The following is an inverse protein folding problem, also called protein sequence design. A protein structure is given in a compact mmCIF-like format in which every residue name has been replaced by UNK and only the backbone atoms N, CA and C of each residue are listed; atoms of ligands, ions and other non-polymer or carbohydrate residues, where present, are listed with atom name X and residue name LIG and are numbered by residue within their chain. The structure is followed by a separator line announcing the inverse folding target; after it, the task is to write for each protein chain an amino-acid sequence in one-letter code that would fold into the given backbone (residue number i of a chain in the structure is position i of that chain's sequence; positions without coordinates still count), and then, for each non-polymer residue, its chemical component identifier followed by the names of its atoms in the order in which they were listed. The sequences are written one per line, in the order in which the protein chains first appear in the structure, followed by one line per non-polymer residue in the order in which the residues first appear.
data_IF_383101735609
#
_entry.id   IF_383101735609
#
_cell.length_a   1.000
_cell.length_b   1.000
_cell.length_c   1.000
_cell.angle_alpha   90.00
_cell.angle_beta   90.00
_cell.angle_gamma   90.00
#
_symmetry.space_group_name_H-M   'P 1'
#
loop_
_entity.id
_entity.type
_entity.pdbx_description
1 polymer ?
#
# COMPACT_ATOMS: atom_id res chain seq x y z
N UNK A 1 2.16 20.00 13.82
CA UNK A 1 2.73 19.64 12.76
C UNK A 1 3.81 21.34 12.17
N UNK A 2 4.22 21.19 11.54
CA UNK A 2 5.60 22.06 11.20
C UNK A 2 6.65 21.81 10.53
N UNK A 3 8.02 23.07 9.90
CA UNK A 3 8.76 23.01 9.67
C UNK A 3 9.73 22.01 11.07
N UNK A 4 9.81 22.35 11.93
CA UNK A 4 10.55 21.99 12.79
C UNK A 4 10.07 20.26 12.63
N UNK A 5 9.09 20.23 13.04
CA UNK A 5 8.42 18.47 13.46
C UNK A 5 8.95 17.90 12.12
N UNK A 6 9.09 18.23 11.04
CA UNK A 6 9.85 18.08 9.78
C UNK A 6 10.87 17.77 9.83
N UNK A 7 11.80 18.22 10.44
CA UNK A 7 13.12 17.94 10.70
C UNK A 7 13.78 17.11 11.59
N UNK A 8 13.01 17.50 12.57
CA UNK A 8 13.36 16.34 13.81
C UNK A 8 13.03 15.29 13.63
N UNK A 9 12.04 15.12 12.70
CA UNK A 9 11.66 13.49 12.13
C UNK A 9 12.52 12.86 11.17
N UNK A 10 13.35 13.94 9.98
CA UNK A 10 14.18 13.61 9.27
C UNK A 10 15.60 13.27 9.91
N UNK A 11 15.71 14.23 10.66
CA UNK A 11 17.53 13.57 11.94
C UNK A 11 17.14 12.21 12.33
N UNK A 12 16.44 12.19 12.92
CA UNK A 12 15.82 10.89 13.62
C UNK A 12 16.05 9.30 12.91
N UNK A 13 15.13 9.87 11.82
CA UNK A 13 15.33 9.11 10.62
C UNK A 13 16.46 8.75 9.79
N UNK A 14 17.51 9.57 9.25
CA UNK A 14 18.71 9.47 9.09
C UNK A 14 19.39 9.00 10.04
N UNK A 15 19.42 8.86 11.32
CA UNK A 15 20.45 8.43 12.68
C UNK A 15 20.46 7.27 12.97
N UNK A 16 19.45 6.78 12.44
CA UNK A 16 19.47 4.93 12.86
C UNK A 16 18.56 3.92 11.82
N UNK A 17 16.93 4.74 11.68
CA UNK A 17 16.30 3.56 10.71
C UNK A 17 16.41 3.92 9.56
N UNK A 18 17.27 4.71 8.76
CA UNK A 18 17.63 5.12 7.43
C UNK A 18 18.50 3.82 7.06
N UNK A 19 19.42 3.36 7.39
CA UNK A 19 20.11 2.06 7.69
C UNK A 19 19.89 0.25 7.73
N UNK A 20 18.61 0.43 8.01
CA UNK A 20 17.78 -0.43 7.75
C UNK A 20 16.73 -0.52 6.78
N UNK A 21 16.40 0.50 6.40
CA UNK A 21 14.95 0.99 5.64
C UNK A 21 15.30 -0.06 4.44
N UNK A 22 15.99 -1.16 3.78
CA UNK A 22 15.79 -1.81 2.51
C UNK A 22 15.08 -3.14 3.11
N UNK A 23 15.23 -3.19 4.48
CA UNK A 23 15.06 -4.55 5.27
C UNK A 23 13.65 -4.28 5.92
N UNK A 24 13.59 -2.82 6.37
CA UNK A 24 12.23 -2.86 7.27
C UNK A 24 11.03 -2.19 6.63
N UNK A 25 11.33 -1.81 5.49
CA UNK A 25 10.57 -0.80 4.87
C UNK A 25 9.36 -1.49 4.51
N UNK A 26 9.25 -3.03 4.41
CA UNK A 26 7.82 -3.31 4.27
C UNK A 26 6.93 -4.30 5.19
N UNK A 27 7.71 -3.69 6.17
CA UNK A 27 7.05 -3.95 7.74
C UNK A 27 6.27 -3.49 7.93
N UNK A 28 5.02 -3.13 8.26
CA UNK A 28 4.01 -2.11 8.76
C UNK A 28 3.96 -1.87 10.32
N UNK A 29 4.58 -3.33 10.96
CA UNK A 29 4.63 -3.00 12.34
C UNK A 29 5.70 -2.57 13.17
N UNK A 30 6.55 -2.41 11.91
CA UNK A 30 7.84 -1.50 12.44
C UNK A 30 7.98 -0.02 11.98
N UNK A 31 8.79 0.33 12.67
CA UNK A 31 9.02 2.30 12.61
C UNK A 31 10.19 1.93 11.68
N UNK A 32 10.02 1.52 10.54
CA UNK A 32 10.94 1.40 9.34
C UNK A 32 10.88 2.72 8.59
N UNK A 33 10.15 3.07 8.71
CA UNK A 33 9.77 4.49 7.65
C UNK A 33 10.03 5.43 8.10
N UNK A 34 10.67 7.17 6.86
CA UNK A 34 10.69 8.38 7.26
C UNK A 34 9.45 9.25 7.76
N UNK A 35 8.11 8.69 7.68
CA UNK A 35 7.13 9.01 7.42
C UNK A 35 6.90 10.67 7.01
N UNK A 36 7.92 10.87 5.92
CA UNK A 36 7.57 12.50 5.70
C UNK A 36 7.24 12.61 4.64
N UNK A 37 5.73 11.83 4.33
CA UNK A 37 5.23 11.58 3.08
C UNK A 37 4.17 13.22 3.19
N UNK A 38 3.55 13.61 4.57
CA UNK A 38 2.99 14.31 4.51
C UNK A 38 3.81 15.75 4.70
N UNK A 39 4.55 16.06 5.35
CA UNK A 39 5.67 16.54 5.64
C UNK A 39 6.31 17.04 3.64
N UNK A 40 6.47 16.20 2.93
CA UNK A 40 7.13 16.61 1.50
C UNK A 40 5.81 17.15 0.66
N UNK A 41 4.47 16.34 1.15
CA UNK A 41 3.20 17.35 0.00
C UNK A 41 2.79 18.42 0.28
N UNK A 42 2.80 18.77 1.94
CA UNK A 42 2.26 20.47 2.37
C UNK A 42 3.83 21.39 2.37
N UNK A 43 4.70 21.44 2.00
CA UNK A 43 6.28 21.48 1.84
C UNK A 43 6.72 22.17 3.12
N UNK A 44 6.31 21.31 4.24
CA UNK A 44 7.55 22.11 5.38
C UNK A 44 8.73 21.39 5.51
N UNK A 45 8.91 20.44 4.66
CA UNK A 45 10.71 20.19 4.04
C UNK A 45 10.37 19.49 2.89
N UNK A 46 11.21 20.42 2.25
CA UNK A 46 11.69 20.48 0.81
C UNK A 46 12.66 19.15 0.03
N UNK A 47 12.17 18.50 -1.19
CA UNK A 47 12.81 17.25 -1.31
C UNK A 47 14.46 17.28 -1.55
N UNK A 48 14.60 18.31 -1.20
CA UNK A 48 16.07 18.38 -1.65
C UNK A 48 16.96 18.66 -0.31
N UNK A 49 16.14 19.33 0.19
CA UNK A 49 16.83 18.98 1.98
C UNK A 49 16.69 17.41 2.28
N UNK A 50 15.54 16.38 1.85
CA UNK A 50 15.78 15.66 2.53
C UNK A 50 16.66 14.73 1.28
N UNK A 51 17.00 15.05 0.20
CA UNK A 51 18.10 14.39 -0.56
C UNK A 51 19.53 14.63 0.12
N UNK A 52 19.76 15.68 0.63
CA UNK A 52 20.96 16.04 1.17
C UNK A 52 21.35 15.69 2.69
N UNK A 53 20.22 15.62 3.62
CA UNK A 53 20.41 14.85 4.61
C UNK A 53 20.44 13.34 4.57
N UNK A 54 20.19 12.36 3.32
CA UNK A 54 19.98 11.32 3.32
C UNK A 54 21.84 10.86 2.46
N UNK A 55 21.94 11.77 1.78
CA UNK A 55 23.44 12.13 1.19
C UNK A 55 24.59 12.06 2.55
N UNK A 56 24.48 12.83 3.40
CA UNK A 56 25.22 13.01 4.50
C UNK A 56 25.23 11.66 5.64
N UNK A 57 23.78 10.87 5.49
CA UNK A 57 24.18 9.41 5.89
C UNK A 57 25.00 8.51 5.26
N UNK A 58 24.56 8.83 3.90
CA UNK A 58 25.04 7.49 2.90
C UNK A 58 27.13 7.54 3.31
N UNK A 59 27.35 9.21 3.49
CA UNK A 59 28.93 9.44 3.71
C UNK A 59 29.47 8.47 4.39
N UNK A 60 28.16 8.95 5.46
CA UNK A 60 28.94 8.26 6.98
C UNK A 60 29.01 6.70 7.34
N UNK A 61 27.78 5.93 6.64
CA UNK A 61 28.12 4.64 5.76
C UNK A 61 28.95 4.15 4.87
N UNK A 62 29.96 4.98 4.51
CA UNK A 62 31.03 4.86 3.48
C UNK A 62 32.77 4.68 4.13
N UNK A 63 32.25 3.70 4.53
CA UNK A 63 33.25 3.09 5.19
C UNK A 63 33.08 1.41 4.98
N UNK A 64 32.33 0.88 4.68
CA UNK A 64 31.44 -0.85 4.19
C UNK A 64 31.65 -0.53 2.87
N UNK A 65 32.34 -2.26 2.12
CA UNK A 65 31.87 -2.24 0.50
C UNK A 65 30.69 -1.97 0.20
N UNK A 66 30.42 -1.63 -0.99
CA UNK A 66 28.96 -1.05 -1.53
C UNK A 66 27.81 -2.57 -1.69
N UNK A 67 28.31 -3.10 -0.86
CA UNK A 67 27.64 -4.34 -1.32
C UNK A 67 25.83 -4.24 -1.19
N UNK A 68 25.04 -5.46 -1.62
CA UNK A 68 24.07 -5.79 -1.45
C UNK A 68 23.51 -6.07 0.40
N UNK A 69 22.83 -5.42 0.91
CA UNK A 69 22.43 -5.20 2.48
C UNK A 69 23.47 -4.18 3.06
N UNK A 70 24.44 -3.38 2.53
CA UNK A 70 25.07 -2.85 3.43
C UNK A 70 24.32 -0.97 3.82
N UNK A 71 24.45 -0.43 4.61
CA UNK A 71 23.84 0.61 5.02
C UNK A 71 23.87 1.48 3.97
N UNK A 72 25.16 1.87 3.19
CA UNK A 72 24.58 2.78 2.21
C UNK A 72 23.90 2.40 1.10
N UNK A 73 23.61 0.95 1.09
CA UNK A 73 22.74 -0.15 0.07
C UNK A 73 21.23 0.59 0.52
N UNK A 74 21.32 0.55 1.54
CA UNK A 74 19.48 0.82 2.45
C UNK A 74 19.34 2.28 2.42
N UNK A 75 20.22 2.82 2.39
CA UNK A 75 19.97 4.82 2.05
C UNK A 75 20.12 4.84 0.72
N UNK A 76 20.22 4.33 0.07
CA UNK A 76 20.13 4.02 -1.82
C UNK A 76 18.61 3.99 -1.74
N UNK A 77 18.16 2.76 -1.30
CA UNK A 77 16.53 2.41 -1.50
C UNK A 77 15.42 3.51 -1.06
N UNK A 78 15.97 4.14 0.01
CA UNK A 78 15.15 5.21 0.40
C UNK A 78 15.51 5.94 -0.77
N UNK A 79 16.55 6.78 -1.32
CA UNK A 79 16.92 7.63 -2.22
C UNK A 79 16.18 7.70 -3.51
N UNK A 80 15.77 6.01 -4.01
CA UNK A 80 14.99 5.32 -5.03
C UNK A 80 13.41 6.16 -4.75
N UNK A 81 13.14 6.07 -3.76
CA UNK A 81 11.40 6.74 -3.19
C UNK A 81 11.21 7.68 -3.55
N UNK A 82 12.50 8.80 -3.14
CA UNK A 82 12.05 10.06 -3.97
C UNK A 82 12.40 10.27 -5.55
N UNK A 83 13.18 9.16 -6.19
CA UNK A 83 12.72 9.41 -7.26
C UNK A 83 11.53 8.95 -7.95
N UNK A 84 11.10 7.73 -7.18
CA UNK A 84 9.78 7.64 -7.55
C UNK A 84 8.82 8.42 -7.60
N UNK A 85 8.80 9.34 -6.54
CA UNK A 85 8.10 10.46 -6.46
C UNK A 85 8.25 11.33 -7.51
N UNK A 86 9.12 11.72 -7.83
CA UNK A 86 9.36 12.78 -8.85
C UNK A 86 9.16 12.08 -10.38
N UNK A 87 9.39 10.99 -10.40
CA UNK A 87 8.60 9.96 -12.15
C UNK A 87 7.46 10.41 -12.00
N UNK A 88 6.61 9.89 -10.71
CA UNK A 88 4.99 9.94 -10.97
C UNK A 88 4.55 11.59 -11.36
N UNK A 89 5.57 12.35 -10.93
CA UNK A 89 5.07 14.10 -11.03
C UNK A 89 5.23 14.46 -12.74
N UNK A 90 6.57 13.95 -12.95
CA UNK A 90 6.67 14.20 -14.82
C UNK A 90 5.44 13.13 -15.38
N UNK A 91 5.33 11.86 -14.94
CA UNK A 91 3.97 11.50 -15.72
C UNK A 91 2.86 12.33 -15.50
N UNK A 92 2.16 12.80 -14.20
CA UNK A 92 1.16 13.58 -14.35
C UNK A 92 1.19 14.91 -15.43
N UNK A 93 2.43 15.44 -14.86
CA UNK A 93 3.01 16.61 -15.86
C UNK A 93 2.95 16.78 -17.16
N UNK A 94 3.51 15.44 -17.97
CA UNK A 94 2.86 14.88 -19.28
C UNK A 94 1.81 14.65 -19.72
N UNK A 95 0.61 14.12 -18.73
CA UNK A 95 -0.47 13.32 -18.96
C UNK A 95 -1.15 13.94 -17.63
N UNK A 96 -1.75 14.87 -17.75
CA UNK A 96 -2.80 15.55 -16.72
C UNK A 96 -4.16 14.75 -16.61
N UNK A 97 -4.39 14.15 -17.63
CA UNK A 97 -5.21 13.30 -17.59
C UNK A 97 -5.64 12.20 -16.92
N UNK A 98 -4.47 11.84 -16.48
CA UNK A 98 -4.55 10.53 -15.71
C UNK A 98 -4.64 10.39 -14.08
N UNK A 99 -5.61 11.21 -13.94
CA UNK A 99 -6.38 11.18 -12.23
C UNK A 99 -7.75 10.88 -12.67
N UNK A 100 -8.13 10.83 -13.75
CA UNK A 100 -9.54 10.74 -14.15
C UNK A 100 -9.30 9.63 -15.46
N UNK A 101 -8.48 9.06 -15.74
CA UNK A 101 -8.39 8.27 -17.01
C UNK A 101 -7.15 7.33 -16.66
N UNK A 102 -7.56 5.99 -17.52
CA UNK A 102 -6.21 5.29 -17.72
C UNK A 102 -5.22 5.81 -18.63
N UNK A 103 -3.94 5.51 -18.02
CA UNK A 103 -2.90 5.74 -18.62
C UNK A 103 -2.49 4.64 -19.89
N UNK A 104 -2.55 3.42 -19.33
CA UNK A 104 -2.79 2.06 -20.68
C UNK A 104 -4.13 2.16 -21.28
N UNK A 105 -4.01 2.32 -22.20
CA UNK A 105 -6.05 1.86 -22.60
C UNK A 105 -5.82 0.69 -23.41
N UNK A 106 -6.88 0.01 -22.99
CA UNK A 106 -7.30 -1.55 -23.59
C UNK A 106 -8.09 -1.44 -24.50
N UNK A 107 -7.82 -2.76 -25.38
CA UNK A 107 -8.98 -2.89 -26.82
C UNK A 107 -10.21 -2.87 -26.63
N UNK A 108 -10.70 -3.19 -25.31
CA UNK A 108 -11.84 -3.37 -24.24
C UNK A 108 -11.95 -2.87 -23.60
N UNK A 109 -13.29 -2.53 -22.69
CA UNK A 109 -13.41 -1.58 -21.29
C UNK A 109 -13.31 -2.77 -20.62
N UNK A 110 -12.71 -2.23 -19.77
CA UNK A 110 -12.72 -3.14 -18.26
C UNK A 110 -13.76 -3.01 -17.89
N UNK A 111 -14.65 -4.43 -18.00
CA UNK A 111 -15.48 -4.69 -16.87
C UNK A 111 -15.54 -4.63 -15.35
N UNK A 112 -15.75 -3.29 -14.92
CA UNK A 112 -15.65 -3.48 -13.57
C UNK A 112 -17.17 -3.52 -12.89
N UNK A 113 -16.77 -4.16 -11.60
CA UNK A 113 -18.32 -4.79 -10.85
C UNK A 113 -18.86 -3.16 -10.22
N UNK A 114 -20.04 -3.34 -10.76
CA UNK A 114 -20.72 -1.92 -9.27
C UNK A 114 -21.38 -2.65 -8.31
N UNK A 115 -20.59 -2.81 -6.91
CA UNK A 115 -20.89 -3.63 -6.04
C UNK A 115 -20.36 -2.60 -5.18
N UNK A 116 -21.69 -1.99 -4.21
CA UNK A 116 -21.28 -1.04 -3.63
C UNK A 116 -21.38 -1.50 -1.87
N UNK A 117 -22.01 -2.40 -1.82
CA UNK A 117 -21.85 -3.41 -0.56
C UNK A 117 -20.27 -3.65 0.05
N UNK A 118 -19.63 -4.85 -1.42
CA UNK A 118 -18.08 -4.78 -1.42
C UNK A 118 -17.25 -3.73 -1.20
N UNK A 119 -17.46 -2.43 -1.66
CA UNK A 119 -16.85 -1.39 -1.87
C UNK A 119 -16.99 -0.84 -0.10
N UNK A 120 -18.51 -0.71 0.55
CA UNK A 120 -18.65 0.11 1.97
C UNK A 120 -17.63 -0.64 2.59
N UNK A 121 -17.72 -2.18 2.89
CA UNK A 121 -16.71 -3.22 3.38
C UNK A 121 -15.21 -2.84 3.35
N UNK A 122 -14.99 -2.43 2.00
CA UNK A 122 -13.89 -2.28 2.34
C UNK A 122 -13.20 -0.95 2.64
N UNK A 123 -13.79 0.08 2.19
CA UNK A 123 -14.30 1.50 3.30
C UNK A 123 -14.00 1.20 4.52
N UNK A 124 -15.03 0.43 5.21
CA UNK A 124 -14.87 0.27 6.81
C UNK A 124 -13.48 -0.70 7.25
N UNK A 125 -13.22 -1.59 6.00
CA UNK A 125 -12.27 -2.12 7.09
C UNK A 125 -12.72 -3.51 7.42
N UNK A 126 -13.65 -4.09 7.37
CA UNK A 126 -14.37 -4.96 6.94
C UNK A 126 -14.67 -5.92 6.08
N UNK A 127 -13.82 -6.39 5.50
CA UNK A 127 -13.46 -7.27 4.12
C UNK A 127 -13.55 -8.99 4.80
N UNK A 128 -12.77 -8.96 6.04
CA UNK A 128 -12.80 -10.63 7.00
C UNK A 128 -11.62 -11.03 6.01
N UNK A 129 -10.69 -10.08 5.50
CA UNK A 129 -9.01 -10.09 5.24
C UNK A 129 -8.66 -9.28 5.94
N UNK A 130 -7.80 -9.76 7.35
CA UNK A 130 -7.35 -9.15 8.45
C UNK A 130 -6.30 -7.76 7.75
N UNK A 131 -5.35 -8.60 6.97
CA UNK A 131 -4.49 -7.44 6.80
C UNK A 131 -4.46 -6.48 5.85
N UNK A 132 -5.71 -6.87 4.98
CA UNK A 132 -6.65 -5.60 4.54
C UNK A 132 -7.40 -4.79 5.17
N UNK A 133 -7.98 -5.07 5.94
CA UNK A 133 -8.88 -4.45 7.31
C UNK A 133 -7.92 -3.47 7.98
N UNK A 134 -6.84 -3.95 8.67
CA UNK A 134 -5.85 -3.37 8.80
C UNK A 134 -5.47 -2.28 8.39
N UNK A 135 -4.96 -2.58 7.12
CA UNK A 135 -4.49 -0.93 6.28
C UNK A 135 -5.72 -0.45 6.31
N UNK A 136 -6.99 -0.61 5.80
CA UNK A 136 -8.05 0.40 6.18
C UNK A 136 -8.25 1.46 7.01
N UNK A 137 -8.43 0.35 8.12
CA UNK A 137 -8.44 1.50 9.48
C UNK A 137 -7.35 1.80 9.76
N UNK A 138 -5.96 1.41 9.53
CA UNK A 138 -4.97 2.65 9.43
C UNK A 138 -5.12 4.20 9.14
N UNK A 139 -5.76 3.88 7.73
CA UNK A 139 -6.06 5.12 6.93
C UNK A 139 -6.96 5.74 7.76
N UNK A 140 -8.20 5.34 7.94
CA UNK A 140 -9.24 6.10 9.13
C UNK A 140 -8.88 6.74 10.37
N UNK A 141 -7.70 5.79 11.08
CA UNK A 141 -7.17 6.36 12.35
C UNK A 141 -6.51 7.19 12.21
N UNK A 142 -5.13 7.46 11.04
CA UNK A 142 -4.06 7.73 11.19
C UNK A 142 -3.96 9.20 10.21
N UNK A 143 -5.08 9.33 9.15
CA UNK A 143 -5.27 9.81 7.62
C UNK A 143 -3.90 9.64 7.05
N UNK A 144 -3.47 8.76 7.41
CA UNK A 144 -2.05 8.11 6.66
C UNK A 144 -2.23 6.24 6.83
N UNK A 145 -1.53 5.42 5.81
CA UNK A 145 -1.33 4.69 5.13
C UNK A 145 0.41 4.05 4.82
N UNK A 146 0.46 2.95 5.43
CA UNK A 146 1.81 2.25 5.00
C UNK A 146 1.48 1.83 3.97
N UNK A 147 3.07 2.17 2.98
CA UNK A 147 3.12 2.20 1.58
C UNK A 147 2.81 0.28 1.38
N UNK A 148 3.24 -0.36 2.23
CA UNK A 148 3.08 -2.14 2.04
C UNK A 148 1.56 -2.11 1.97
N UNK A 149 0.65 -1.33 2.74
CA UNK A 149 -0.75 -1.64 2.62
C UNK A 149 -1.55 -1.02 1.33
N UNK A 150 -1.18 0.34 1.25
CA UNK A 150 -1.19 0.72 -0.58
C UNK A 150 -1.65 0.03 -1.08
N UNK A 151 -0.79 -0.84 -1.27
CA UNK A 151 -0.43 -1.68 -2.31
C UNK A 151 -1.63 -2.69 -2.64
N UNK A 152 -1.78 -3.66 -1.16
CA UNK A 152 -2.36 -4.43 -1.12
C UNK A 152 -3.81 -4.17 -0.99
N UNK A 153 -4.19 -3.24 -0.53
CA UNK A 153 -5.65 -2.76 -0.11
C UNK A 153 -6.23 -2.03 -1.60
N UNK A 154 -5.40 -1.90 -2.63
CA UNK A 154 -5.26 -1.09 -3.84
C UNK A 154 -5.35 -2.68 -4.88
N UNK A 155 -4.87 -3.40 -4.60
CA UNK A 155 -5.01 -4.51 -5.40
C UNK A 155 -6.58 -5.39 -5.12
N UNK A 156 -6.74 -5.75 -3.77
CA UNK A 156 -7.52 -6.21 -3.63
C UNK A 156 -8.99 -5.06 -3.85
N UNK A 157 -9.21 -4.09 -3.67
CA UNK A 157 -10.05 -3.53 -4.57
C UNK A 157 -10.38 -4.01 -6.05
N UNK A 158 -9.07 -3.45 -6.69
CA UNK A 158 -9.16 -4.10 -8.07
C UNK A 158 -9.24 -4.97 -8.81
N UNK A 159 -8.71 -6.10 -8.11
CA UNK A 159 -9.02 -7.62 -8.31
C UNK A 159 -9.54 -8.41 -7.83
N UNK A 160 -9.65 -8.64 -6.34
CA UNK A 160 -10.60 -9.20 -5.73
C UNK A 160 -11.62 -8.38 -5.46
N UNK A 161 -12.50 -7.24 -6.03
CA UNK A 161 -13.45 -6.89 -5.53
C UNK A 161 -14.15 -6.59 -6.94
N UNK A 162 -12.88 -6.31 -8.15
CA UNK A 162 -12.71 -5.94 -9.27
C UNK A 162 -13.88 -4.33 -9.52
N UNK A 163 -13.42 -3.65 -8.25
CA UNK A 163 -14.00 -2.37 -8.21
C UNK A 163 -13.08 -1.33 -8.92
N UNK A 164 -13.65 -0.73 -9.92
CA UNK A 164 -12.97 0.63 -10.25
C UNK A 164 -12.38 1.64 -9.42
N UNK A 165 -10.74 1.39 -10.19
CA UNK A 165 -9.31 2.25 -8.74
C UNK A 165 -9.95 3.17 -8.80
N UNK A 166 -10.89 4.10 -9.28
CA UNK A 166 -11.28 6.05 -9.14
C UNK A 166 -11.65 5.82 -8.11
N UNK A 167 -12.57 4.96 -7.59
CA UNK A 167 -13.63 4.31 -6.19
C UNK A 167 -12.60 4.52 -5.18
N UNK A 168 -11.55 3.92 -5.16
CA UNK A 168 -10.35 4.43 -4.14
C UNK A 168 -9.34 4.95 -4.45
N UNK A 169 -9.06 5.29 -5.34
CA UNK A 169 -8.64 7.23 -5.36
C UNK A 169 -9.05 8.03 -5.00
N UNK A 170 -10.13 8.18 -5.09
CA UNK A 170 -11.55 9.39 -4.34
C UNK A 170 -11.46 9.10 -3.14
N UNK A 171 -11.82 7.54 -2.59
CA UNK A 171 -10.93 7.59 -0.87
C UNK A 171 -10.01 8.20 -0.38
N UNK A 172 -8.79 7.83 -1.00
CA UNK A 172 -7.63 8.28 -0.45
C UNK A 172 -7.73 9.65 -0.48
N UNK A 173 -7.90 10.19 -1.44
CA UNK A 173 -7.89 12.28 -1.90
C UNK A 173 -9.00 12.17 -0.44
N UNK A 174 -9.97 11.65 -0.29
CA UNK A 174 -10.77 12.42 1.01
C UNK A 174 -10.03 11.79 2.72
N UNK A 175 -9.69 10.97 2.31
CA UNK A 175 -9.06 10.52 3.52
C UNK A 175 -7.60 10.84 3.96
N UNK A 176 -6.57 10.81 3.05
CA UNK A 176 -5.14 10.50 3.45
C UNK A 176 -4.78 12.33 3.59
N UNK A 177 -4.15 12.59 5.01
CA UNK A 177 -3.37 14.24 4.90
C UNK A 177 -2.01 14.20 4.07
N UNK A 178 -1.81 13.54 3.21
CA UNK A 178 -0.11 13.01 2.48
C UNK A 178 -1.22 12.92 0.99
N UNK A 179 -2.57 13.24 0.65
CA UNK A 179 -2.94 12.89 -0.65
C UNK A 179 -2.00 13.68 -1.76
N UNK A 180 -1.28 13.02 -2.63
CA UNK A 180 -0.51 13.20 -3.79
C UNK A 180 -1.21 12.67 -5.05
N UNK A 181 -1.58 13.86 -6.60
CA UNK A 181 -2.48 13.50 -7.18
C UNK A 181 -1.62 12.58 -7.90
N UNK A 182 -0.46 13.00 -8.56
CA UNK A 182 0.90 12.15 -9.50
C UNK A 182 1.00 10.64 -8.47
N UNK A 183 1.73 10.52 -7.25
CA UNK A 183 2.15 9.84 -6.71
C UNK A 183 0.73 8.24 -6.24
N UNK A 184 -0.71 9.09 -5.74
CA UNK A 184 -1.87 8.53 -5.95
C UNK A 184 -2.62 7.65 -6.74
N UNK A 185 -2.33 8.59 -8.39
CA UNK A 185 -3.19 8.32 -9.49
C UNK A 185 -1.88 7.03 -9.89
N UNK A 186 -1.13 7.01 -9.98
CA UNK A 186 0.39 6.00 -10.51
C UNK A 186 -0.14 5.27 -9.71
N UNK A 187 -0.02 4.99 -8.06
CA UNK A 187 0.03 3.72 -7.20
C UNK A 187 -1.28 2.96 -7.38
N UNK A 188 -2.61 3.99 -7.55
CA UNK A 188 -3.89 3.42 -7.76
C UNK A 188 -3.93 2.53 -9.03
N UNK A 189 -3.23 3.06 -10.18
CA UNK A 189 -3.03 2.33 -11.90
C UNK A 189 -2.21 1.55 -11.87
N UNK A 190 -1.10 1.21 -11.14
CA UNK A 190 -0.04 0.28 -11.27
C UNK A 190 -0.85 -0.70 -10.15
N UNK A 191 -1.73 -0.61 -9.36
CA UNK A 191 -2.43 -2.09 -8.94
C UNK A 191 -3.58 -1.96 -9.92
N UNK A 192 -4.26 -1.03 -10.22
CA UNK A 192 -5.18 -1.64 -11.31
C UNK A 192 -4.76 -2.12 -12.81
N UNK A 193 -3.51 -2.28 -12.93
CA UNK A 193 -3.01 -2.58 -14.18
C UNK A 193 -3.01 -1.96 -15.88
N UNK A 194 -3.35 -0.54 -15.11
CA UNK A 194 -3.74 0.66 -16.18
C UNK A 194 -2.37 1.42 -16.30
N UNK A 195 -1.83 1.40 -15.32
CA UNK A 195 -0.72 2.82 -15.15
C UNK A 195 0.47 2.16 -16.41
N UNK A 196 1.47 3.45 -16.13
CA UNK A 196 2.21 3.63 -17.13
C UNK A 196 3.62 2.67 -16.35
N UNK A 197 3.85 2.11 -15.31
CA UNK A 197 4.71 0.77 -14.57
C UNK A 197 4.07 0.03 -13.85
N UNK A 198 2.59 -0.16 -14.40
CA UNK A 198 1.86 -0.67 -13.94
C UNK A 198 2.22 -2.49 -13.84
N UNK A 199 1.79 -2.52 -12.56
CA UNK A 199 2.07 -4.57 -12.33
C UNK A 199 0.91 -5.31 -13.54
N UNK A 200 1.93 -6.71 -14.21
CA UNK A 200 0.98 -7.23 -14.77
C UNK A 200 -0.23 -7.47 -14.57
N UNK A 201 -1.36 -7.63 -15.33
CA UNK A 201 -2.78 -8.27 -14.95
C UNK A 201 -2.92 -9.57 -14.43
N UNK A 202 -2.51 -10.61 -14.90
CA UNK A 202 -2.51 -11.96 -13.87
C UNK A 202 -1.28 -11.29 -12.67
N UNK A 203 -0.70 -11.09 -12.09
CA UNK A 203 0.05 -10.97 -11.10
C UNK A 203 -1.19 -10.53 -9.73
N UNK A 204 -1.74 -11.32 -9.34
CA UNK A 204 -2.66 -10.77 -8.29
C UNK A 204 -2.05 -11.19 -7.08
N UNK A 205 -2.19 -9.88 -6.09
CA UNK A 205 -1.99 -9.75 -4.85
C UNK A 205 -2.68 -11.07 -4.15
N UNK A 206 -1.99 -12.51 -3.43
CA UNK A 206 -2.78 -12.65 -2.34
C UNK A 206 -2.82 -12.25 -0.97
N UNK A 207 -4.14 -11.71 -0.23
CA UNK A 207 -3.68 -10.89 0.40
C UNK A 207 -3.73 -11.68 2.28
N UNK A 208 -3.76 -13.01 1.96
CA UNK A 208 -3.16 -14.07 3.36
C UNK A 208 -1.67 -14.25 2.89
N UNK A 209 -1.43 -14.43 1.92
CA UNK A 209 0.30 -14.60 1.68
C UNK A 209 0.77 -12.78 1.87
N UNK A 210 0.31 -11.70 1.62
CA UNK A 210 1.01 -10.47 2.29
C UNK A 210 0.88 -10.42 3.50
N UNK A 211 -0.20 -10.90 4.29
CA UNK A 211 -0.10 -10.74 6.07
C UNK A 211 1.09 -11.66 6.32
N UNK A 212 0.94 -13.13 5.73
CA UNK A 212 2.01 -14.10 6.38
C UNK A 212 3.29 -13.42 6.46
N UNK A 213 3.53 -12.64 5.25
CA UNK A 213 5.01 -12.12 4.85
C UNK A 213 5.64 -11.04 5.81
N UNK A 214 4.21 -10.22 5.61
CA UNK A 214 5.06 -8.62 6.04
C UNK A 214 4.56 -8.58 7.51
N UNK A 215 3.68 -9.55 8.27
CA UNK A 215 3.29 -9.41 9.79
C UNK A 215 3.17 -10.90 10.07
N UNK A 216 4.19 -11.41 10.08
CA UNK A 216 4.19 -12.73 10.48
C UNK A 216 3.47 -12.88 11.97
N UNK A 217 3.76 -12.00 12.82
CA UNK A 217 3.36 -12.41 14.25
C UNK A 217 1.99 -11.95 14.16
N UNK A 218 1.38 -11.11 13.24
CA UNK A 218 0.11 -10.78 13.18
C UNK A 218 0.02 -9.58 14.41
N UNK A 219 1.33 -8.60 14.21
CA UNK A 219 1.04 -7.49 15.33
C UNK A 219 0.50 -5.92 14.89
N UNK A 220 0.91 -5.67 13.39
CA UNK A 220 0.12 -5.07 12.89
C UNK A 220 -1.44 -5.15 12.89
N UNK A 221 -1.80 -6.20 12.32
CA UNK A 221 -3.46 -6.64 12.43
C UNK A 221 -3.87 -6.68 13.88
N UNK A 222 -3.50 -6.95 14.93
CA UNK A 222 -4.23 -6.58 16.28
C UNK A 222 -3.90 -5.16 17.01
N UNK A 223 -2.64 -4.09 16.08
CA UNK A 223 -3.09 -3.28 16.29
C UNK A 223 -4.59 -2.03 15.98
N UNK A 224 -4.47 -2.98 14.48
CA UNK A 224 -5.80 -1.76 14.14
C UNK A 224 -7.02 -2.73 13.97
N UNK A 225 -6.98 -4.03 14.43
CA UNK A 225 -8.42 -5.01 14.28
C UNK A 225 -8.88 -5.48 15.65
N UNK A 226 -8.61 -4.67 16.71
CA UNK A 226 -9.21 -5.36 18.04
C UNK A 226 -9.81 -6.27 18.56
N UNK A 227 -10.49 -6.39 17.49
CA UNK A 227 -11.96 -7.46 17.39
C UNK A 227 -10.51 -9.28 17.08
N UNK A 228 -9.50 -9.00 16.76
CA UNK A 228 -8.95 -10.34 16.74
C UNK A 228 -7.35 -10.17 17.91
N UNK A 229 -7.65 -9.11 18.69
CA UNK A 229 -6.64 -9.38 19.79
C UNK A 229 -6.22 -10.15 20.35
N UNK A 230 -7.07 -10.93 20.82
CA UNK A 230 -6.79 -12.32 21.32
C UNK A 230 -6.32 -13.68 20.36
N UNK A 231 -6.46 -13.55 18.90
CA UNK A 231 -6.87 -14.59 18.17
C UNK A 231 -4.76 -14.62 17.95
N UNK A 232 -4.77 -15.73 17.77
CA UNK A 232 -3.34 -16.21 17.50
C UNK A 232 -2.93 -15.77 16.03
N UNK A 233 -1.63 -15.54 15.16
CA UNK A 233 -1.44 -15.35 14.51
C UNK A 233 -2.11 -16.26 12.97
N UNK A 234 -1.77 -17.82 13.52
CA UNK A 234 -2.38 -18.56 12.66
C UNK A 234 -3.83 -18.25 12.31
N UNK A 235 -4.60 -18.26 13.52
CA UNK A 235 -5.67 -17.84 13.31
C UNK A 235 -6.28 -16.38 12.38
N UNK A 236 -5.58 -15.60 12.59
CA UNK A 236 -5.26 -14.19 12.02
C UNK A 236 -5.39 -14.65 10.56
N UNK A 237 -3.90 -15.25 10.37
CA UNK A 237 -3.74 -15.46 8.92
C UNK A 237 -4.57 -16.59 7.92
N UNK A 238 -4.94 -17.53 8.93
CA UNK A 238 -6.13 -18.74 8.17
C UNK A 238 -7.53 -18.30 8.70
N UNK A 239 -7.83 -17.39 8.69
CA UNK A 239 -9.61 -16.23 8.92
C UNK A 239 -9.96 -16.92 7.33
N UNK A 240 -9.79 -16.73 6.86
CA UNK A 240 -10.56 -17.38 5.54
C UNK A 240 -11.08 -18.84 5.33
N UNK A 241 -10.15 -19.75 5.89
CA UNK A 241 -10.08 -21.42 5.77
C UNK A 241 -10.80 -21.26 7.25
N UNK A 242 -11.27 -20.61 8.16
CA UNK A 242 -11.77 -21.05 9.23
C UNK A 242 -13.29 -21.28 9.28
N UNK A 243 -14.37 -22.20 9.99
CA UNK A 243 -15.65 -22.37 10.17
C UNK A 243 -16.16 -21.45 10.24
N UNK A 244 -17.56 -21.02 10.17
CA UNK A 244 -18.30 -20.48 10.63
C UNK A 244 -18.37 -20.35 12.43
N UNK A 245 -18.36 -21.69 12.96
CA UNK A 245 -18.15 -22.26 14.45
C UNK A 245 -16.79 -21.45 14.97
N UNK A 246 -15.98 -21.73 14.01
CA UNK A 246 -14.38 -21.29 14.84
C UNK A 246 -14.20 -19.63 14.83
N UNK A 247 -14.84 -19.29 13.97
CA UNK A 247 -14.55 -18.29 13.73
C UNK A 247 -15.30 -16.95 14.73
N UNK A 248 -17.17 -17.87 15.26
CA UNK A 248 -17.90 -17.22 16.41
C UNK A 248 -17.14 -17.50 17.42
N UNK A 249 -16.00 -18.80 17.69
CA UNK A 249 -15.30 -18.53 19.04
C UNK A 249 -14.54 -17.67 19.11
N UNK A 250 -13.80 -17.66 18.16
CA UNK A 250 -12.39 -16.16 18.07
C UNK A 250 -12.41 -15.22 18.15
N UNK A 251 -13.36 -14.96 17.02
CA UNK A 251 -14.06 -13.33 17.41
C UNK A 251 -15.30 -12.95 16.55
N UNK A 252 -16.25 -13.40 17.05
CA UNK A 252 -17.65 -13.08 16.87
C UNK A 252 -18.12 -12.03 16.22
N UNK A 253 -17.43 -10.61 16.29
CA UNK A 253 -17.53 -9.60 16.23
C UNK A 253 -17.03 -9.15 14.59
N UNK A 254 -15.69 -9.81 14.07
CA UNK A 254 -14.86 -9.62 13.03
C UNK A 254 -15.94 -10.56 12.01
N UNK A 255 -15.98 -9.81 10.53
CA UNK A 255 -16.29 -10.47 9.46
C UNK A 255 -16.31 -11.92 9.02
N UNK A 256 -16.96 -12.88 8.48
CA UNK A 256 -16.33 -13.80 7.37
C UNK A 256 -15.71 -13.06 6.35
N UNK A 257 -15.17 -13.42 5.59
CA UNK A 257 -14.31 -12.94 4.20
C UNK A 257 -15.36 -12.80 3.60
N UNK A 258 -15.64 -11.89 2.26
CA UNK A 258 -16.50 -11.56 1.75
C UNK A 258 -16.82 -12.08 0.12
N UNK A 259 -15.50 -12.39 -0.50
CA UNK A 259 -15.20 -13.07 -1.51
C UNK A 259 -14.11 -14.10 -1.32
N UNK A 260 -13.97 -14.78 -2.38
CA UNK A 260 -12.79 -16.25 -1.96
C UNK A 260 -11.90 -15.69 -3.07
N UNK A 261 -10.76 -15.38 -2.56
CA UNK A 261 -9.17 -15.21 -3.42
C UNK A 261 -9.11 -16.04 -4.43
N UNK A 262 -9.19 -16.70 -4.27
CA UNK A 262 -8.73 -18.07 -5.76
C UNK A 262 -9.98 -18.04 -6.59
N UNK A 263 -10.98 -17.60 -6.67
CA UNK A 263 -12.72 -17.31 -7.33
C UNK A 263 -12.55 -16.27 -7.99
N UNK A 264 -12.10 -15.07 -7.26
CA UNK A 264 -11.72 -13.95 -7.51
C UNK A 264 -10.65 -13.51 -8.70
N UNK A 265 -9.32 -14.39 -8.33
CA UNK A 265 -8.22 -13.81 -9.22
C UNK A 265 -8.16 -14.36 -10.38
N UNK A 266 -9.29 -15.87 -10.40
CA UNK A 266 -9.55 -16.37 -11.88
C UNK A 266 -10.80 -15.26 -12.62
N UNK A 267 -11.38 -14.57 -12.42
CA UNK A 267 -12.15 -14.06 -12.66
C UNK A 267 -10.91 -12.59 -12.97
N UNK A 268 -10.71 -11.91 -12.51
CA UNK A 268 -9.95 -10.78 -12.56
C UNK A 268 -9.06 -11.27 -13.84
N UNK A 269 -8.41 -11.94 -13.70
CA UNK A 269 -7.63 -12.52 -14.79
C UNK A 269 -8.53 -12.69 -16.16
N UNK A 270 -9.70 -13.36 -16.76
CA UNK A 270 -10.48 -13.43 -17.66
C UNK A 270 -11.03 -12.11 -17.69
N UNK A 271 -11.09 -11.14 -16.60
CA UNK A 271 -11.74 -9.17 -17.06
C UNK A 271 -10.96 -9.08 -17.60
N UNK A 272 -9.08 -8.70 -17.29
CA UNK A 272 -8.53 -8.43 -18.32
C UNK A 272 -8.01 -8.60 -19.59
N UNK A 273 -8.46 -10.17 -19.63
CA UNK A 273 -8.19 -10.96 -20.97
C UNK A 273 -9.05 -10.64 -22.21
N UNK A 274 -10.55 -10.22 -21.52
CA UNK A 274 -11.28 -9.90 -22.60
C UNK A 274 -10.98 -8.29 -23.00
N UNK A 275 -10.76 -7.51 -21.44
CA UNK A 275 -10.00 -6.09 -21.97
C UNK A 275 -8.99 -6.04 -23.04
N UNK A 276 -7.91 -6.99 -23.39
CA UNK A 276 -6.52 -6.90 -24.09
C UNK A 276 -7.65 -7.37 -25.77
N UNK A 277 -8.43 -7.98 -25.46
CA UNK A 277 -9.05 -8.93 -26.99
C UNK A 277 -8.34 -10.34 -26.95
N UNK A 278 -7.95 -10.69 -26.15
CA UNK A 278 -7.08 -12.29 -26.54
C UNK A 278 -8.08 -12.93 -25.91
N UNK A 279 -9.09 -13.43 -26.75
CA UNK A 279 -10.13 -14.10 -26.80
C UNK A 279 -9.80 -15.82 -27.58
#
# INVERSE_FOLDING_TARGET
MGTAAARDRLDAFCEDAIFRYAEDRDYPAKDGTARLSVHLKWGTVGVREVWRATEEARERAAGEADDEGSDAASVRAFQRQLAWREFYAHVLAARPDIVARNYREYENDIEWRDDEAALQAWKDGRTGYPFVDAGMRQLRAEAWIHNRLRMVVAAFLTKDLLVDWREGYDWFREKLADHDPANDAGGWQWAASTGMDAQPYFRVFNPVTQGERYDPDAEFVRTYVPELSDASADQIHGWHDLSDTERDRVAPDYPAPIVDHAERREAAIATFERARGDD
#
